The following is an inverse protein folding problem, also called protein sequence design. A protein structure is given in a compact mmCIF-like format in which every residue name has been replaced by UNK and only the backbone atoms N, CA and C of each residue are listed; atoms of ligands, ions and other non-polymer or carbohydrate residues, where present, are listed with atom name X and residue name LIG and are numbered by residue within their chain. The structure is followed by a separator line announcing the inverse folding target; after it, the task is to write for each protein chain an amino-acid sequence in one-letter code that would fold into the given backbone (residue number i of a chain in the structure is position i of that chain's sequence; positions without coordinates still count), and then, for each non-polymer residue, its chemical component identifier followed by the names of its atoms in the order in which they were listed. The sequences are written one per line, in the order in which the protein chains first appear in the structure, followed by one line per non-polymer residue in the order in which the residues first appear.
data_IF_507964583189
#
_entry.id   IF_507964583189
#
_cell.length_a   1.000
_cell.length_b   1.000
_cell.length_c   1.000
_cell.angle_alpha   90.00
_cell.angle_beta   90.00
_cell.angle_gamma   90.00
#
_symmetry.space_group_name_H-M   'P 1'
#
loop_
_entity.id
_entity.type
_entity.pdbx_description
1 polymer ?
#
# COMPACT_ATOMS: atom_id res chain seq x y z
N UNK A 1 1.24 5.85 -12.51
CA UNK A 1 1.71 4.81 -12.79
C UNK A 1 0.09 4.31 -12.72
N UNK A 2 -0.88 3.37 -13.79
CA UNK A 2 -2.05 3.38 -13.96
C UNK A 2 -2.15 1.73 -15.07
N UNK A 3 -2.33 0.47 -14.56
CA UNK A 3 -2.04 -0.29 -15.01
C UNK A 3 -0.51 -1.15 -16.06
N UNK A 4 0.25 -0.40 -15.23
CA UNK A 4 1.74 -0.39 -15.38
C UNK A 4 1.97 0.75 -16.85
N UNK A 5 1.23 1.43 -16.95
CA UNK A 5 1.79 2.51 -17.85
C UNK A 5 1.25 3.83 -16.99
N UNK A 6 2.88 4.90 -17.61
CA UNK A 6 2.66 6.40 -17.36
C UNK A 6 1.73 6.85 -17.65
N UNK A 7 0.96 7.73 -16.74
CA UNK A 7 -0.04 8.52 -16.77
C UNK A 7 -0.10 9.47 -15.88
N UNK A 8 0.93 10.24 -15.74
CA UNK A 8 1.17 11.51 -14.81
C UNK A 8 2.45 11.43 -14.22
N UNK A 9 3.02 12.36 -13.82
CA UNK A 9 4.25 12.87 -13.51
C UNK A 9 3.72 14.16 -12.27
N UNK A 10 4.46 13.56 -11.08
CA UNK A 10 5.22 14.66 -9.85
C UNK A 10 6.02 15.77 -10.67
N UNK A 11 5.22 17.26 -10.23
CA UNK A 11 5.96 18.53 -11.00
C UNK A 11 5.93 19.27 -10.15
N UNK A 12 5.64 19.10 -9.06
CA UNK A 12 5.97 19.86 -7.83
C UNK A 12 5.83 19.09 -6.39
N UNK A 13 7.30 19.46 -5.19
CA UNK A 13 7.09 19.39 -3.77
C UNK A 13 7.66 20.26 -3.11
N UNK A 14 6.96 20.17 -2.14
CA UNK A 14 7.23 21.48 -1.20
C UNK A 14 7.51 20.64 0.48
N UNK A 15 8.15 21.05 1.37
CA UNK A 15 8.21 20.83 2.42
C UNK A 15 7.98 21.91 3.50
N UNK A 16 6.45 21.87 3.56
CA UNK A 16 5.28 22.67 4.70
C UNK A 16 6.49 23.03 5.82
N UNK A 17 6.04 23.74 6.77
CA UNK A 17 6.29 23.52 8.24
C UNK A 17 5.74 22.64 9.24
N UNK A 18 6.13 21.87 10.09
CA UNK A 18 6.01 20.71 10.53
C UNK A 18 6.16 19.65 10.32
N UNK A 19 6.76 19.31 9.27
CA UNK A 19 7.48 18.18 8.42
C UNK A 19 6.51 17.56 7.75
N UNK A 20 5.47 18.38 7.34
CA UNK A 20 4.54 17.72 6.08
C UNK A 20 4.94 17.73 4.82
N UNK A 21 5.38 17.12 3.89
CA UNK A 21 4.83 16.78 2.92
C UNK A 21 3.93 17.16 2.22
N UNK A 22 3.98 17.75 0.58
CA UNK A 22 2.84 18.07 -0.25
C UNK A 22 3.06 18.26 -1.69
N UNK A 23 2.64 17.60 -2.75
CA UNK A 23 3.19 18.01 -3.97
C UNK A 23 1.91 18.23 -5.06
N UNK A 24 2.40 18.43 -6.08
CA UNK A 24 1.24 18.75 -7.42
C UNK A 24 1.65 18.01 -8.33
N UNK A 25 0.79 17.41 -8.89
CA UNK A 25 0.75 16.27 -9.97
C UNK A 25 0.08 16.61 -11.57
N UNK A 26 0.99 16.98 -12.21
CA UNK A 26 0.43 16.25 -13.58
C UNK A 26 0.01 15.40 -13.78
N UNK A 27 -1.69 15.12 -14.69
CA UNK A 27 -2.15 13.50 -15.21
C UNK A 27 -2.74 13.67 -16.52
N UNK A 28 -2.34 12.75 -17.17
CA UNK A 28 -3.22 12.45 -18.53
C UNK A 28 -4.68 13.21 -18.33
N UNK A 29 -4.95 13.74 -19.62
CA UNK A 29 -6.20 14.41 -19.45
C UNK A 29 -7.35 12.72 -19.71
N UNK A 30 -6.95 11.70 -19.99
CA UNK A 30 -7.73 10.30 -20.59
C UNK A 30 -7.72 9.72 -19.36
N UNK A 31 -6.88 9.72 -18.11
CA UNK A 31 -7.16 8.98 -16.73
C UNK A 31 -8.19 10.32 -15.51
N UNK A 32 -8.71 11.26 -16.71
CA UNK A 32 -8.81 12.34 -15.16
C UNK A 32 -10.66 11.67 -14.88
N UNK A 33 -11.30 11.14 -15.24
CA UNK A 33 -12.45 10.53 -15.06
C UNK A 33 -12.49 9.74 -13.77
N UNK A 34 -11.28 8.81 -14.02
CA UNK A 34 -10.66 7.66 -12.94
C UNK A 34 -10.32 8.37 -11.52
N UNK A 35 -10.36 9.76 -11.20
CA UNK A 35 -10.09 10.74 -10.10
C UNK A 35 -11.14 11.04 -9.61
N UNK A 36 -11.86 10.17 -8.71
CA UNK A 36 -12.86 10.17 -8.10
C UNK A 36 -12.61 10.23 -6.60
N UNK A 37 -13.84 10.72 -5.58
CA UNK A 37 -14.02 10.08 -4.06
C UNK A 37 -12.98 9.12 -3.48
N UNK A 38 -12.99 7.97 -4.29
CA UNK A 38 -12.70 6.42 -3.50
C UNK A 38 -11.72 5.82 -4.20
N UNK A 39 -10.76 6.87 -5.25
CA UNK A 39 -9.58 6.71 -5.92
C UNK A 39 -8.31 6.84 -4.82
N UNK A 40 -7.36 6.09 -5.06
CA UNK A 40 -6.60 5.96 -4.00
C UNK A 40 -5.12 6.78 -4.83
N UNK A 41 -4.27 6.71 -4.35
CA UNK A 41 -2.80 7.30 -5.11
C UNK A 41 -2.11 6.32 -3.62
N UNK A 42 -1.41 5.17 -4.54
CA UNK A 42 -0.35 4.52 -3.79
C UNK A 42 0.96 4.61 -3.59
N UNK A 43 2.13 4.97 -2.76
CA UNK A 43 3.31 5.09 -3.27
C UNK A 43 3.60 3.35 -3.26
N UNK A 44 4.26 3.41 -4.76
CA UNK A 44 4.70 1.98 -4.22
C UNK A 44 6.43 2.09 -4.31
N UNK A 45 6.95 1.09 -3.72
CA UNK A 45 8.65 0.74 -3.71
C UNK A 45 9.14 -0.62 -4.77
N UNK A 46 9.48 -0.21 -5.64
CA UNK A 46 10.04 -1.28 -6.45
C UNK A 46 10.62 -2.29 -5.43
N UNK A 47 9.83 -3.73 -6.39
CA UNK A 47 10.25 -4.71 -5.61
C UNK A 47 11.49 -5.51 -6.31
N UNK A 48 12.77 -5.40 -5.53
CA UNK A 48 14.00 -6.74 -6.14
C UNK A 48 13.34 -7.99 -5.74
N UNK A 49 12.80 -8.87 -7.04
CA UNK A 49 12.81 -10.80 -6.75
C UNK A 49 14.05 -11.23 -6.87
N UNK A 50 14.65 -12.19 -6.83
CA UNK A 50 15.29 -12.98 -7.77
C UNK A 50 15.20 -14.08 -8.81
N UNK A 51 13.97 -13.80 -9.31
CA UNK A 51 13.21 -14.47 -9.87
C UNK A 51 13.19 -13.15 -11.36
N UNK A 52 12.80 -11.65 -10.77
CA UNK A 52 12.41 -10.67 -11.74
C UNK A 52 13.57 -9.90 -11.56
N UNK A 53 14.60 -9.58 -12.40
CA UNK A 53 15.86 -8.74 -12.61
C UNK A 53 14.85 -7.69 -13.46
N UNK A 54 13.97 -7.41 -12.77
CA UNK A 54 13.73 -5.65 -13.03
C UNK A 54 14.48 -4.87 -12.51
N UNK A 55 15.93 -4.66 -13.15
CA UNK A 55 16.56 -3.44 -12.36
C UNK A 55 16.03 -1.80 -12.83
N UNK A 56 15.54 -1.82 -14.25
CA UNK A 56 15.04 -0.46 -14.78
C UNK A 56 14.45 -0.02 -13.71
N UNK A 57 13.28 -0.83 -12.79
CA UNK A 57 12.31 -0.44 -11.62
C UNK A 57 13.22 -0.04 -11.04
N UNK A 58 14.25 -0.52 -10.35
CA UNK A 58 14.85 0.36 -9.44
C UNK A 58 15.46 1.13 -9.77
N UNK A 59 16.04 1.63 -10.83
CA UNK A 59 16.45 2.88 -11.51
C UNK A 59 15.60 4.24 -11.49
N UNK A 60 14.43 3.66 -11.56
CA UNK A 60 13.03 5.06 -11.48
C UNK A 60 13.07 5.01 -10.07
N UNK A 61 13.07 4.29 -9.27
CA UNK A 61 12.66 4.75 -7.86
C UNK A 61 11.35 4.43 -7.63
N UNK A 62 10.85 4.81 -6.65
CA UNK A 62 9.21 4.79 -6.08
C UNK A 62 8.73 5.44 -7.03
N UNK A 63 7.24 4.89 -7.45
CA UNK A 63 6.39 5.38 -7.98
C UNK A 63 5.09 5.84 -7.14
N UNK A 64 4.17 6.67 -8.23
CA UNK A 64 2.92 6.63 -7.18
C UNK A 64 1.97 5.61 -8.41
N UNK A 65 1.04 4.74 -7.98
CA UNK A 65 0.03 4.11 -8.04
C UNK A 65 -1.34 4.57 -8.43
N UNK A 66 -2.08 4.25 -9.46
CA UNK A 66 -3.49 5.18 -9.51
C UNK A 66 -4.39 3.80 -9.36
N UNK A 67 -4.93 3.90 -7.86
CA UNK A 67 -6.11 2.66 -7.91
C UNK A 67 -7.62 3.24 -8.05
N UNK A 68 -8.37 3.14 -9.22
CA UNK A 68 -9.35 4.14 -9.54
C UNK A 68 -10.24 3.37 -8.35
N UNK A 69 -11.16 3.92 -8.08
CA UNK A 69 -12.51 3.85 -7.24
C UNK A 69 -13.53 4.81 -8.10
N UNK A 70 -14.76 4.31 -6.88
CA UNK A 70 -16.19 5.33 -7.28
C UNK A 70 -16.48 6.81 -6.76
N UNK A 71 -17.44 7.50 -7.14
CA UNK A 71 -17.67 8.76 -6.26
C UNK A 71 -17.63 9.66 -6.94
N UNK A 72 -17.91 10.76 -6.30
CA UNK A 72 -18.01 12.20 -7.13
C UNK A 72 -16.26 12.80 -7.92
N UNK A 73 -16.41 13.14 -8.73
CA UNK A 73 -14.76 13.93 -9.27
C UNK A 73 -14.44 14.18 -8.43
N UNK A 74 -12.69 13.98 -7.72
CA UNK A 74 -12.31 14.63 -6.71
C UNK A 74 -10.39 15.12 -7.53
N UNK A 75 -10.02 16.23 -6.69
CA UNK A 75 -8.86 16.29 -7.54
C UNK A 75 -7.41 16.84 -6.55
N UNK A 76 -7.64 16.13 -5.44
CA UNK A 76 -6.67 16.22 -4.06
C UNK A 76 -6.98 14.91 -3.64
N UNK A 77 -5.35 14.32 -2.87
CA UNK A 77 -5.57 13.06 -2.33
C UNK A 77 -4.55 12.84 -1.53
N UNK A 78 -4.70 12.03 -0.40
CA UNK A 78 -3.47 11.85 0.49
C UNK A 78 -3.19 10.62 0.06
N UNK A 79 -1.49 10.52 -0.42
CA UNK A 79 -0.99 9.38 -0.60
C UNK A 79 -0.69 8.44 0.40
N UNK A 80 -1.01 7.23 0.65
CA UNK A 80 -0.78 6.26 1.48
C UNK A 80 0.60 5.57 1.48
N UNK A 81 1.50 5.36 2.31
CA UNK A 81 2.57 4.19 2.16
C UNK A 81 2.03 3.18 1.61
N UNK A 82 2.82 2.00 0.73
CA UNK A 82 2.42 1.14 0.24
C UNK A 82 2.32 -0.15 1.63
N UNK A 83 2.62 -0.01 2.43
CA UNK A 83 2.60 -0.90 3.29
C UNK A 83 0.89 -0.75 4.08
N UNK A 84 0.70 0.11 3.85
CA UNK A 84 -0.70 0.98 4.65
C UNK A 84 -1.48 0.70 3.43
N UNK A 85 -1.36 0.29 2.19
CA UNK A 85 -2.58 0.36 1.30
C UNK A 85 -3.11 -0.58 1.39
N UNK A 86 -3.30 -2.03 1.92
CA UNK A 86 -4.15 -3.02 2.10
C UNK A 86 -4.98 -2.46 3.22
N UNK A 87 -4.74 -1.51 3.78
CA UNK A 87 -5.92 -1.39 4.76
C UNK A 87 -6.73 -0.22 4.67
N UNK A 88 -6.59 0.31 3.11
CA UNK A 88 -7.46 0.97 2.26
C UNK A 88 -8.50 -0.30 1.72
N UNK A 89 -8.41 -0.96 1.14
CA UNK A 89 -8.90 -1.97 0.57
C UNK A 89 -10.22 -2.18 1.06
N UNK A 90 -11.72 -2.51 0.05
CA UNK A 90 -13.23 -3.11 1.00
C UNK A 90 -12.51 -4.19 1.43
N UNK A 91 -13.67 -4.24 2.42
CA UNK A 91 -13.64 -6.28 3.30
C UNK A 91 -12.06 -6.58 3.66
N UNK A 92 -11.25 -5.35 4.09
CA UNK A 92 -10.14 -6.04 4.78
C UNK A 92 -10.45 -6.82 6.59
N UNK A 93 -9.65 -7.84 6.67
CA UNK A 93 -9.78 -8.62 8.03
C UNK A 93 -8.35 -7.78 8.73
N UNK A 94 -8.43 -6.99 9.83
CA UNK A 94 -7.08 -6.50 10.60
C UNK A 94 -7.02 -7.15 11.34
N UNK A 95 -6.32 -7.53 12.36
CA UNK A 95 -5.96 -8.31 13.14
C UNK A 95 -4.81 -8.16 14.29
N UNK A 96 -4.73 -8.00 15.51
CA UNK A 96 -3.85 -7.68 16.01
C UNK A 96 -3.23 -8.62 16.66
N UNK A 97 -1.98 -9.21 16.26
CA UNK A 97 -1.28 -10.24 17.00
C UNK A 97 -0.17 -9.80 18.57
N UNK A 98 0.21 -10.80 19.79
CA UNK A 98 0.97 -10.11 20.23
C UNK A 98 2.30 -11.29 20.32
N UNK A 99 3.44 -10.96 21.02
CA UNK A 99 4.56 -11.92 21.10
C UNK A 99 5.63 -11.38 21.80
N UNK A 100 6.53 -12.41 22.36
CA UNK A 100 7.07 -11.67 23.29
C UNK A 100 8.29 -10.98 23.11
N UNK A 101 8.74 -11.22 21.45
CA UNK A 101 9.64 -10.79 21.01
C UNK A 101 9.13 -10.77 19.40
N UNK A 102 9.97 -10.07 18.27
CA UNK A 102 9.47 -9.69 17.30
C UNK A 102 10.54 -10.90 16.14
N UNK A 103 10.84 -12.22 16.37
CA UNK A 103 11.12 -13.19 15.41
C UNK A 103 11.75 -12.82 14.14
N UNK A 104 12.44 -11.91 14.14
CA UNK A 104 12.72 -11.00 12.84
C UNK A 104 11.77 -10.63 11.66
N UNK A 105 10.25 -10.51 12.43
CA UNK A 105 8.96 -9.93 11.57
C UNK A 105 8.92 -8.44 11.42
N UNK A 106 8.94 -8.27 9.82
CA UNK A 106 9.07 -6.53 10.11
C UNK A 106 7.48 -6.35 9.15
N UNK A 107 7.29 -4.85 9.18
CA UNK A 107 6.54 -4.58 8.39
C UNK A 107 6.98 -4.95 7.00
N UNK A 108 5.59 -5.14 5.81
CA UNK A 108 5.42 -5.81 4.85
C UNK A 108 5.67 -7.04 4.18
N UNK A 109 6.13 -7.57 5.55
CA UNK A 109 6.25 -9.39 5.31
C UNK A 109 5.04 -10.23 5.26
N UNK A 110 5.17 -11.28 4.21
CA UNK A 110 3.78 -11.82 4.05
C UNK A 110 3.13 -12.52 4.99
N UNK A 111 2.03 -12.78 5.12
CA UNK A 111 1.22 -13.36 5.66
C UNK A 111 0.54 -14.49 4.98
N UNK A 112 1.37 -15.97 5.45
CA UNK A 112 1.07 -17.54 4.85
C UNK A 112 -0.13 -18.25 5.51
N UNK A 113 -1.08 -18.80 4.81
CA UNK A 113 -1.46 -19.88 5.15
C UNK A 113 -1.60 -21.09 3.87
N UNK A 114 -1.34 -22.37 4.24
CA UNK A 114 -0.82 -23.93 4.03
C UNK A 114 -0.17 -22.64 2.45
N UNK A 115 0.90 -22.43 2.44
CA UNK A 115 1.87 -22.10 1.38
C UNK A 115 1.20 -21.13 0.60
N UNK A 116 0.30 -20.59 0.92
CA UNK A 116 -0.49 -19.06 -0.10
C UNK A 116 -0.33 -18.09 0.47
N UNK A 117 0.17 -16.86 0.12
CA UNK A 117 0.60 -15.50 0.78
C UNK A 117 -1.27 -14.85 1.07
N UNK A 118 -2.02 -14.74 1.86
CA UNK A 118 -3.30 -14.36 2.38
C UNK A 118 -3.45 -12.81 2.62
N UNK A 119 -2.21 -12.35 2.75
CA UNK A 119 -1.99 -11.08 3.69
C UNK A 119 -0.93 -10.42 3.87
N UNK A 120 -0.70 -9.42 5.01
CA UNK A 120 0.84 -8.84 4.99
C UNK A 120 0.63 -8.48 6.48
N UNK A 121 2.08 -8.65 6.96
CA UNK A 121 2.31 -7.54 8.06
C UNK A 121 2.22 -6.28 7.63
N UNK A 122 1.48 -5.03 8.47
CA UNK A 122 1.18 -4.09 8.40
C UNK A 122 1.95 -2.95 9.38
N UNK A 123 2.23 -3.42 10.34
CA UNK A 123 2.90 -2.63 11.42
C UNK A 123 3.26 -2.95 12.68
N UNK A 124 4.56 -3.01 13.38
CA UNK A 124 5.03 -3.96 14.29
C UNK A 124 5.44 -2.66 14.97
N UNK A 125 4.79 -2.68 16.56
CA UNK A 125 5.42 -1.97 17.83
C UNK A 125 5.92 -2.58 18.62
N UNK A 126 6.98 -1.79 19.34
CA UNK A 126 7.92 -2.63 20.57
C UNK A 126 6.38 -1.71 22.12
N UNK A 127 6.48 -2.63 22.85
CA UNK A 127 5.59 -2.19 24.36
C UNK A 127 6.36 -3.28 25.52
N UNK A 128 5.74 -2.53 26.19
CA UNK A 128 6.95 -2.86 27.41
C UNK A 128 6.10 -4.16 28.04
N UNK A 129 5.52 -5.23 26.91
CA UNK A 129 5.15 -6.61 27.18
C UNK A 129 5.74 -7.53 26.19
N UNK A 130 6.35 -6.84 25.47
CA UNK A 130 6.69 -7.38 23.99
C UNK A 130 6.26 -6.68 22.98
N UNK A 131 6.02 -7.43 21.61
CA UNK A 131 5.44 -6.87 20.29
C UNK A 131 4.58 -6.88 20.15
N UNK A 132 3.86 -5.70 19.37
CA UNK A 132 2.67 -6.20 18.68
C UNK A 132 2.36 -6.28 17.55
N UNK A 133 2.05 -7.07 16.58
CA UNK A 133 1.70 -6.42 15.10
C UNK A 133 0.33 -6.75 14.86
N UNK A 134 0.07 -5.58 13.74
CA UNK A 134 -1.31 -5.50 12.84
C UNK A 134 -0.88 -5.92 11.75
N UNK A 135 -2.15 -6.72 11.51
CA UNK A 135 -2.03 -7.54 10.25
C UNK A 135 -3.21 -7.40 9.32
N UNK A 136 -2.87 -6.96 8.17
CA UNK A 136 -4.46 -7.67 7.39
C UNK A 136 -4.20 -8.27 6.50
N UNK A 137 -5.35 -9.48 6.33
CA UNK A 137 -5.58 -10.53 5.55
C UNK A 137 -6.79 -9.66 4.40
N UNK A 138 -6.71 -10.42 3.37
CA UNK A 138 -7.51 -10.01 2.54
C UNK A 138 -8.77 -11.02 2.35
N UNK A 139 -9.67 -9.85 1.50
CA UNK A 139 -11.55 -10.42 1.79
C UNK A 139 -11.79 -11.93 1.00
N UNK A 140 -10.43 -11.98 0.20
CA UNK A 140 -10.76 -13.71 -0.73
C UNK A 140 -10.28 -14.59 0.31
N UNK A 141 -9.17 -14.31 0.86
CA UNK A 141 -8.80 -15.42 1.94
C UNK A 141 -9.33 -15.62 3.13
N UNK A 142 -10.29 -14.35 3.62
CA UNK A 142 -10.88 -14.51 4.89
C UNK A 142 -12.21 -15.29 4.93
N UNK A 143 -13.00 -15.49 3.85
CA UNK A 143 -14.03 -17.12 3.30
C UNK A 143 -13.33 -18.39 3.52
N UNK A 144 -12.61 -18.55 3.55
CA UNK A 144 -11.97 -19.78 3.73
C UNK A 144 -11.61 -20.42 5.06
N UNK A 145 -11.98 -19.37 5.86
CA UNK A 145 -11.64 -19.82 7.26
C UNK A 145 -12.43 -19.60 8.53
N UNK A 146 -13.73 -19.33 7.83
CA UNK A 146 -15.44 -19.41 8.26
C UNK A 146 -16.07 -20.75 7.95
N UNK A 147 -15.21 -21.80 7.32
CA UNK A 147 -15.82 -22.92 7.12
C UNK A 147 -15.38 -24.36 7.57
N UNK A 148 -15.30 -24.35 9.27
CA UNK A 148 -14.92 -25.55 9.90
C UNK A 148 -14.87 -25.12 11.10
#
# INVERSE_FOLDING_TARGET
MYQGLEVGQLTKLDLNPGGKVTGEMTVDPSVVTLLRENTRIELRNPKLSLSDANLSALLTGKTFELVPGDGEPRKEFVVVPGEKALLQEPDVLTLTLTAPESYGIDAGQPLILHGVQVGQVIDRKLTSKGVTFTVAIEASASRTGKRR
#
